data_IF_872294689383
#
_entry.id   IF_872294689383
#
_cell.length_a   1.000
_cell.length_b   1.000
_cell.length_c   1.000
_cell.angle_alpha   90.00
_cell.angle_beta   90.00
_cell.angle_gamma   90.00
#
_symmetry.space_group_name_H-M   'P 1'
#
loop_
_entity.id
_entity.type
_entity.pdbx_description
1 polymer ?
#
# COMPACT_ATOMS: atom_id res chain seq x y z
N UNK A 1 -5.74 15.50 -1.05
CA UNK A 1 -4.64 14.24 -1.47
C UNK A 1 -5.87 13.89 -2.73
N UNK A 2 -5.50 13.67 -3.88
CA UNK A 2 -6.21 12.72 -4.80
C UNK A 2 -5.92 11.66 -4.43
N UNK A 3 -7.19 10.62 -5.45
CA UNK A 3 -7.04 9.38 -5.58
C UNK A 3 -5.68 8.65 -6.55
N UNK A 4 -5.29 9.07 -7.39
CA UNK A 4 -4.00 9.22 -7.70
C UNK A 4 -2.92 9.35 -7.18
N UNK A 5 -2.73 10.74 -6.46
CA UNK A 5 -1.20 11.01 -5.75
C UNK A 5 -1.42 9.47 -4.16
N UNK A 6 -2.74 9.31 -3.39
CA UNK A 6 -2.58 8.55 -2.53
C UNK A 6 -2.47 6.89 -3.28
N UNK A 7 -2.72 6.57 -4.30
CA UNK A 7 -2.52 5.31 -5.21
C UNK A 7 -0.59 5.39 -5.21
N UNK A 8 0.11 6.48 -5.70
CA UNK A 8 1.27 6.65 -6.14
C UNK A 8 1.95 6.45 -4.98
N UNK A 9 1.37 7.46 -3.52
CA UNK A 9 1.95 6.84 -2.44
C UNK A 9 1.98 5.36 -1.35
N UNK A 10 0.64 4.62 -1.89
CA UNK A 10 0.40 3.06 -1.52
C UNK A 10 1.77 2.31 -2.60
N UNK A 11 1.75 2.76 -3.33
CA UNK A 11 2.92 2.06 -4.75
C UNK A 11 4.22 2.42 -4.15
N UNK A 12 4.60 3.37 -3.75
CA UNK A 12 6.04 4.00 -3.09
C UNK A 12 6.37 3.03 -1.94
N UNK A 13 5.35 3.02 -0.81
CA UNK A 13 5.47 2.20 0.43
C UNK A 13 5.85 0.68 0.41
N UNK A 14 5.03 0.41 -0.91
CA UNK A 14 5.33 -1.04 -0.96
C UNK A 14 6.58 -1.38 -1.19
N UNK A 15 7.14 -0.47 -2.46
CA UNK A 15 8.46 -0.69 -2.87
C UNK A 15 9.58 -0.79 -1.47
N UNK A 16 9.49 0.64 -0.62
CA UNK A 16 10.27 1.01 0.37
C UNK A 16 9.78 -0.08 1.94
N UNK A 17 9.10 -0.99 1.73
CA UNK A 17 8.91 -2.15 2.78
C UNK A 17 9.68 -3.34 1.68
N UNK A 18 9.42 -3.30 0.65
CA UNK A 18 10.55 -4.53 -0.15
C UNK A 18 12.32 -3.76 -0.24
N UNK A 19 12.38 -2.45 -0.39
CA UNK A 19 13.71 -2.86 0.09
C UNK A 19 14.20 -2.55 1.71
N UNK A 20 13.43 -2.82 2.54
CA UNK A 20 13.42 -2.47 4.04
C UNK A 20 13.58 -4.11 4.68
N UNK A 21 14.13 -4.83 3.71
CA UNK A 21 13.97 -6.52 3.75
C UNK A 21 14.71 -7.12 5.15
N UNK A 22 15.85 -6.02 5.47
CA UNK A 22 16.98 -6.64 6.49
C UNK A 22 16.43 -5.73 7.48
N UNK A 23 15.42 -4.81 7.67
CA UNK A 23 14.96 -3.61 8.89
C UNK A 23 13.19 -4.17 9.09
N UNK A 24 13.59 -5.29 9.35
CA UNK A 24 11.86 -5.45 10.03
C UNK A 24 10.99 -4.81 10.70
N UNK A 25 11.46 -3.63 11.39
CA UNK A 25 10.39 -2.56 11.79
C UNK A 25 10.59 -1.67 10.78
N UNK A 26 10.94 -0.96 9.71
CA UNK A 26 10.74 -0.36 8.46
C UNK A 26 10.24 -0.76 7.69
N UNK A 27 10.31 -2.47 7.73
CA UNK A 27 9.46 -2.99 6.26
C UNK A 27 8.09 -3.04 7.24
N UNK A 28 7.85 -3.23 8.20
CA UNK A 28 6.58 -3.25 8.82
C UNK A 28 6.00 -1.53 8.61
N UNK A 29 6.28 -0.39 8.89
CA UNK A 29 6.01 0.59 9.16
C UNK A 29 5.81 1.02 7.52
N UNK A 30 6.58 0.82 6.52
CA UNK A 30 6.25 0.65 5.16
C UNK A 30 4.63 0.06 4.61
N UNK A 31 4.93 -1.20 5.69
CA UNK A 31 4.11 -2.11 4.89
C UNK A 31 2.62 -1.66 5.60
N UNK A 32 2.09 -0.90 6.90
CA UNK A 32 1.30 -0.54 7.52
C UNK A 32 0.97 1.00 6.78
N UNK A 33 1.40 1.48 6.30
CA UNK A 33 1.71 2.96 5.40
C UNK A 33 0.96 2.63 4.32
N UNK A 34 1.13 1.74 3.46
CA UNK A 34 0.87 1.13 2.00
C UNK A 34 -0.44 0.73 2.21
N UNK A 35 -0.80 -0.26 3.40
CA UNK A 35 -2.49 -0.51 4.05
C UNK A 35 -2.90 0.08 3.75
N UNK A 36 -2.64 1.48 4.61
CA UNK A 36 -3.63 2.55 4.77
C UNK A 36 -3.95 3.61 3.82
N UNK A 37 -2.72 3.78 1.95
CA UNK A 37 -3.22 4.46 1.54
C UNK A 37 -4.13 3.87 0.31
N UNK A 38 -4.06 2.12 0.06
CA UNK A 38 -4.52 1.66 -0.19
C UNK A 38 -6.31 1.18 -0.17
N UNK A 39 -6.27 0.80 1.27
CA UNK A 39 -7.68 1.24 1.90
C UNK A 39 -8.49 2.97 1.46
N UNK A 40 -7.50 3.80 1.60
CA UNK A 40 -8.14 5.02 1.30
C UNK A 40 -8.58 4.91 -0.43
N UNK A 41 -8.03 4.39 -1.21
CA UNK A 41 -8.18 4.31 -2.03
C UNK A 41 -9.41 3.70 -2.52
N UNK A 42 -9.75 2.44 -1.84
CA UNK A 42 -10.84 1.73 -1.98
C UNK A 42 -12.22 2.54 -1.61
N UNK A 43 -12.25 3.09 -0.68
CA UNK A 43 -13.29 3.92 0.27
C UNK A 43 -13.01 5.11 -0.68
N UNK A 44 -12.55 5.56 -1.64
CA UNK A 44 -12.88 6.87 -2.48
C UNK A 44 -14.18 6.67 -3.73
N UNK A 45 -14.88 7.61 -3.51
CA UNK A 45 -16.07 7.51 -5.02
C UNK A 45 -15.56 8.14 -6.14
N UNK A 46 -14.48 8.54 -5.89
CA UNK A 46 -13.93 9.22 -7.55
C UNK A 46 -13.16 8.23 -8.08
N UNK A 47 -13.13 7.07 -7.13
CA UNK A 47 -11.33 5.87 -7.69
C UNK A 47 -12.35 5.47 -8.68
N UNK A 48 -11.49 5.13 -9.88
CA UNK A 48 -11.71 4.67 -11.54
C UNK A 48 -11.50 2.89 -10.92
N UNK A 49 -12.21 2.12 -11.80
CA UNK A 49 -12.14 0.64 -11.78
C UNK A 49 -10.47 0.18 -11.59
N UNK A 50 -9.62 0.65 -12.18
CA UNK A 50 -8.34 0.25 -12.48
C UNK A 50 -7.39 0.66 -11.40
N UNK A 51 -7.59 1.87 -10.55
CA UNK A 51 -7.08 2.30 -9.52
C UNK A 51 -7.82 1.34 -7.93
N UNK A 52 -8.88 1.03 -8.19
CA UNK A 52 -9.32 -0.14 -7.21
C UNK A 52 -8.76 -1.17 -7.35
N UNK A 53 -8.66 -1.82 -8.72
CA UNK A 53 -7.45 -3.16 -9.04
C UNK A 53 -6.08 -2.81 -8.37
N UNK A 54 -5.56 -1.77 -8.68
CA UNK A 54 -4.35 -1.60 -8.44
C UNK A 54 -3.89 -1.57 -6.28
N UNK A 55 -5.03 -0.57 -5.52
CA UNK A 55 -5.63 -0.55 -4.59
C UNK A 55 -5.29 -1.95 -3.94
N UNK A 56 -6.45 -2.53 -4.61
CA UNK A 56 -6.71 -4.22 -3.82
C UNK A 56 -5.56 -4.79 -3.96
N UNK A 57 -4.46 -4.98 -5.19
CA UNK A 57 -3.18 -5.79 -5.00
C UNK A 57 -1.97 -4.96 -3.62
N UNK A 58 -1.87 -3.84 -4.04
CA UNK A 58 -1.23 -3.61 -3.12
C UNK A 58 -1.38 -3.82 -1.73
N UNK A 59 -2.54 -3.51 -1.04
CA UNK A 59 -3.43 -4.35 0.01
C UNK A 59 -2.71 -5.44 0.50
N UNK A 60 -3.15 -6.22 -0.24
CA UNK A 60 -3.30 -7.72 -0.90
C UNK A 60 -1.03 -7.96 -0.16
N UNK A 61 -0.56 -7.16 -0.59
CA UNK A 61 1.02 -7.36 -0.76
C UNK A 61 1.15 -6.79 0.36
N UNK A 62 0.76 -5.97 1.20
CA UNK A 62 0.56 -5.08 2.66
C UNK A 62 0.60 -5.87 3.92
N UNK A 63 -0.46 -6.61 2.85
CA UNK A 63 -1.19 -7.88 4.51
C UNK A 63 -0.19 -9.24 4.22
N UNK A 64 0.22 -9.39 3.21
CA UNK A 64 1.12 -10.44 3.03
C UNK A 64 2.71 -10.14 3.85
N UNK A 65 3.11 -9.31 3.60
CA UNK A 65 4.30 -8.73 4.38
C UNK A 65 4.07 -8.48 6.20
N UNK A 66 3.58 -7.94 6.51
CA UNK A 66 2.70 -7.80 7.81
C UNK A 66 2.35 -9.31 8.75
N UNK A 67 2.16 -10.35 7.90
CA UNK A 67 1.64 -11.70 7.93
C UNK A 67 2.98 -12.38 7.84
N UNK A 68 3.89 -12.50 6.86
CA UNK A 68 5.31 -12.62 7.57
C UNK A 68 6.24 -12.89 8.53
N UNK A 69 6.23 -13.27 9.02
CA UNK A 69 7.09 -13.43 10.39
C UNK A 69 8.81 -13.75 10.45
#
# INVERSE_FOLDING_TARGET
MSTTETLALARAEIHDAVAAYDEPQRRHQCAHAARSYAATVLLADDATDAQRRDARCYLDDAVAMLTTT
#
